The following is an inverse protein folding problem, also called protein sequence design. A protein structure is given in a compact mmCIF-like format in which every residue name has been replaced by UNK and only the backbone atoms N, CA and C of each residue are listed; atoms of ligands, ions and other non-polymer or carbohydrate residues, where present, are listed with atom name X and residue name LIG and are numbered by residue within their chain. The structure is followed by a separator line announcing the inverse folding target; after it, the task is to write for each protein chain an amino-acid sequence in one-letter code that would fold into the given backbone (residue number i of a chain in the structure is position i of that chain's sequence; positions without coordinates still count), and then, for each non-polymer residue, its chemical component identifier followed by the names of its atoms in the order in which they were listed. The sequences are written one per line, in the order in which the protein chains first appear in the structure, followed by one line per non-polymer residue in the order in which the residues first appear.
data_IF_747229847713
#
_entry.id   IF_747229847713
#
_cell.length_a   1.000
_cell.length_b   1.000
_cell.length_c   1.000
_cell.angle_alpha   90.00
_cell.angle_beta   90.00
_cell.angle_gamma   90.00
#
_symmetry.space_group_name_H-M   'P 1'
#
loop_
_entity.id
_entity.type
_entity.pdbx_description
1 polymer ?
#
# COMPACT_ATOMS: atom_id res chain seq x y z
N UNK A 1 -16.18 7.51 9.00
CA UNK A 1 -15.25 6.59 8.82
C UNK A 1 -15.34 5.46 9.69
N UNK A 2 -15.25 4.13 9.07
CA UNK A 2 -15.38 2.60 9.63
C UNK A 2 -13.77 2.62 10.16
N UNK A 3 -13.82 2.13 10.93
CA UNK A 3 -12.16 1.42 11.38
C UNK A 3 -11.86 -0.25 10.55
N UNK A 4 -11.23 -0.04 9.77
CA UNK A 4 -10.74 -1.17 9.34
C UNK A 4 -9.90 -1.96 10.42
N UNK A 5 -10.42 -3.06 10.49
CA UNK A 5 -9.67 -4.11 11.51
C UNK A 5 -8.43 -4.58 10.56
N UNK A 6 -7.54 -4.33 10.65
CA UNK A 6 -6.27 -5.08 10.27
C UNK A 6 -5.60 -6.22 11.68
N UNK A 7 -5.95 -7.15 11.30
CA UNK A 7 -4.91 -8.32 11.66
C UNK A 7 -3.57 -8.54 10.69
N UNK A 8 -2.46 -8.13 11.19
CA UNK A 8 -1.55 -8.00 10.35
C UNK A 8 0.14 -7.23 11.41
N UNK A 9 1.15 -7.64 10.91
CA UNK A 9 2.12 -6.51 11.43
C UNK A 9 2.42 -5.47 10.84
N UNK A 10 2.03 -4.50 11.57
CA UNK A 10 2.10 -2.83 10.80
C UNK A 10 1.00 -1.99 11.19
N UNK A 11 0.85 -0.84 10.93
CA UNK A 11 -0.25 -0.01 11.08
C UNK A 11 -0.85 0.63 9.94
N UNK A 12 -1.85 0.81 9.97
CA UNK A 12 -2.70 1.24 8.30
C UNK A 12 -3.24 2.88 8.48
N UNK A 13 -2.63 3.70 7.77
CA UNK A 13 -3.28 5.10 8.08
C UNK A 13 -4.23 5.19 7.02
N UNK A 14 -4.58 4.67 5.63
CA UNK A 14 -5.46 4.98 4.94
C UNK A 14 -5.56 3.94 4.20
N UNK A 15 -6.89 3.33 3.39
CA UNK A 15 -7.44 2.85 2.59
C UNK A 15 -8.62 3.40 1.74
N UNK A 16 -8.12 3.06 0.02
CA UNK A 16 -9.53 3.27 -1.02
C UNK A 16 -10.09 1.81 -1.54
N UNK A 17 -10.97 2.16 -1.69
CA UNK A 17 -12.37 0.75 -1.78
C UNK A 17 -12.51 1.28 -3.16
N UNK A 18 -12.24 0.38 -4.12
CA UNK A 18 -13.50 0.05 -5.45
C UNK A 18 -14.15 -1.29 -4.90
N UNK A 19 -15.64 -0.80 -5.75
CA UNK A 19 -16.58 -1.88 -5.87
C UNK A 19 -16.79 -1.90 -7.35
N UNK A 20 -16.71 -3.10 -8.35
CA UNK A 20 -17.59 -3.26 -9.46
C UNK A 20 -18.54 -4.62 -9.51
N UNK A 21 -19.82 -4.50 -9.15
CA UNK A 21 -20.15 -5.48 -8.73
C UNK A 21 -20.17 -5.93 -7.67
N UNK A 22 -20.30 -8.03 -7.78
CA UNK A 22 -19.63 -8.61 -6.80
C UNK A 22 -18.44 -8.63 -6.63
N UNK A 23 -17.45 -7.77 -7.20
CA UNK A 23 -16.27 -7.75 -6.86
C UNK A 23 -15.78 -6.06 -5.61
N UNK A 24 -14.91 -6.34 -4.94
CA UNK A 24 -13.98 -5.45 -4.07
C UNK A 24 -12.80 -5.31 -3.54
N UNK A 25 -12.22 -4.51 -3.69
CA UNK A 25 -10.65 -4.42 -3.54
C UNK A 25 -10.60 -3.31 -2.86
N UNK A 26 -9.93 -3.76 -1.08
CA UNK A 26 -9.44 -2.68 -0.31
C UNK A 26 -8.13 -2.28 -0.35
N UNK A 27 -7.07 -1.31 -1.19
CA UNK A 27 -6.23 -1.08 -1.42
C UNK A 27 -5.49 -0.36 -0.09
N UNK A 28 -4.95 -0.90 0.80
CA UNK A 28 -4.37 0.19 2.25
C UNK A 28 -3.12 0.59 2.18
N UNK A 29 -2.69 1.58 2.70
CA UNK A 29 -1.34 2.29 2.58
C UNK A 29 -1.53 2.00 4.08
N UNK A 30 -0.57 2.14 4.66
CA UNK A 30 0.79 1.87 6.04
C UNK A 30 1.84 2.31 6.09
N UNK A 31 2.68 1.68 7.31
CA UNK A 31 3.83 1.52 8.10
C UNK A 31 4.00 0.04 8.15
N UNK A 32 5.22 -0.74 8.03
CA UNK A 32 5.46 -1.88 8.62
C UNK A 32 7.36 -1.80 8.87
N UNK A 33 7.41 -1.71 10.55
CA UNK A 33 9.00 -1.28 10.96
C UNK A 33 9.52 0.24 10.53
N UNK A 34 8.90 0.86 10.41
CA UNK A 34 9.00 2.47 10.22
C UNK A 34 8.99 2.80 8.71
N UNK A 35 8.79 1.48 8.05
CA UNK A 35 8.79 1.92 6.35
C UNK A 35 7.19 1.90 5.77
N UNK A 36 7.16 3.11 4.89
CA UNK A 36 6.15 2.87 4.30
C UNK A 36 5.82 1.27 3.66
N UNK A 37 4.70 0.79 3.49
CA UNK A 37 3.99 -0.49 3.00
C UNK A 37 2.89 -0.51 2.82
N UNK A 38 2.56 -1.39 2.01
CA UNK A 38 1.03 -1.50 1.21
C UNK A 38 0.77 -2.79 1.25
N UNK A 39 -1.01 -3.22 1.37
CA UNK A 39 -1.75 -3.96 1.31
C UNK A 39 -2.59 -4.23 0.66
N UNK A 40 -3.26 -5.17 -0.39
CA UNK A 40 -3.94 -5.44 -0.89
C UNK A 40 -5.66 -6.75 0.05
N UNK A 41 -6.40 -6.47 0.04
CA UNK A 41 -7.30 -7.46 0.36
C UNK A 41 -8.64 -7.64 -0.39
N UNK A 42 -8.76 -8.89 -1.54
CA UNK A 42 -9.51 -9.12 -2.51
C UNK A 42 -11.04 -9.62 -2.28
N UNK A 43 -11.87 -9.18 -2.49
CA UNK A 43 -13.62 -9.55 -2.09
C UNK A 43 -14.15 -10.17 -3.40
N UNK A 44 -14.77 -11.43 -3.35
CA UNK A 44 -15.38 -11.92 -4.44
C UNK A 44 -17.05 -12.23 -3.99
N UNK A 45 -18.48 -11.88 -4.25
CA UNK A 45 -19.52 -12.07 -3.68
C UNK A 45 -19.42 -12.34 -1.66
N UNK A 46 -18.75 -10.53 -1.57
CA UNK A 46 -18.47 -10.50 0.25
C UNK A 46 -17.75 -11.48 0.95
N UNK A 47 -17.32 -12.26 0.11
CA UNK A 47 -16.30 -13.86 0.82
C UNK A 47 -14.69 -13.00 0.60
N UNK A 48 -13.65 -13.02 1.42
CA UNK A 48 -12.79 -12.73 1.15
C UNK A 48 -11.49 -13.77 0.64
N UNK A 49 -11.64 -13.81 -0.57
CA UNK A 49 -10.68 -14.23 -1.55
C UNK A 49 -9.06 -14.24 -1.01
N UNK A 50 -8.41 -13.10 -0.94
CA UNK A 50 -7.02 -13.30 -0.47
C UNK A 50 -7.06 -11.98 0.22
N UNK A 51 -6.06 -11.89 1.40
CA UNK A 51 -5.65 -10.87 2.54
C UNK A 51 -3.90 -11.12 2.27
N UNK A 52 -4.03 -9.76 1.75
CA UNK A 52 -2.49 -9.11 1.48
C UNK A 52 -1.82 -8.73 2.92
N UNK A 53 -0.63 -8.96 3.08
CA UNK A 53 -0.17 -8.62 4.17
C UNK A 53 0.71 -6.94 3.81
N UNK A 54 0.74 -6.44 5.00
CA UNK A 54 1.74 -4.67 4.48
C UNK A 54 2.95 -5.81 3.83
N UNK A 55 3.07 -5.42 3.01
CA UNK A 55 4.64 -5.79 2.09
C UNK A 55 5.32 -4.31 2.04
N UNK A 56 6.53 -4.69 2.49
CA UNK A 56 7.29 -2.75 2.29
C UNK A 56 7.65 -3.04 0.80
N UNK A 57 7.30 -1.78 0.11
CA UNK A 57 7.67 -1.57 -0.94
C UNK A 57 9.01 -1.93 -0.90
N UNK A 58 10.05 -2.89 -1.85
CA UNK A 58 11.65 -2.98 -1.77
C UNK A 58 12.40 -1.63 -1.46
N UNK A 59 13.18 -2.07 -1.14
CA UNK A 59 14.47 -0.51 -0.42
C UNK A 59 14.41 0.35 -1.90
N UNK A 60 14.34 -0.17 -2.97
CA UNK A 60 14.21 0.96 -4.56
C UNK A 60 12.95 1.10 -4.94
N UNK A 61 11.97 1.18 -4.12
CA UNK A 61 10.68 2.25 -4.24
C UNK A 61 10.46 3.09 -3.22
N UNK A 62 10.07 4.27 -4.14
CA UNK A 62 11.08 5.31 -2.93
C UNK A 62 10.69 5.71 -1.58
N UNK A 63 12.10 5.91 -1.30
CA UNK A 63 11.53 4.92 0.24
C UNK A 63 11.42 6.52 1.50
N UNK A 64 10.01 6.14 1.73
CA UNK A 64 9.59 7.42 2.09
C UNK A 64 9.95 6.38 4.09
N UNK A 65 10.13 7.11 4.60
CA UNK A 65 10.21 6.70 5.92
C UNK A 65 9.39 7.83 7.17
N UNK A 66 9.16 7.49 8.43
CA UNK A 66 8.65 7.98 9.70
C UNK A 66 9.76 8.43 10.58
N UNK A 67 10.35 9.34 10.69
CA UNK A 67 11.19 9.55 11.50
C UNK A 67 11.27 9.19 12.91
N UNK A 68 11.57 9.28 13.84
CA UNK A 68 11.53 9.19 15.87
C UNK A 68 10.26 9.02 16.41
N UNK A 69 9.56 10.34 15.80
CA UNK A 69 8.48 11.46 15.68
C UNK A 69 7.25 10.67 15.28
N UNK A 70 7.25 9.74 14.42
CA UNK A 70 5.95 9.66 13.69
C UNK A 70 5.54 10.34 12.47
N UNK A 71 6.60 11.43 12.20
CA UNK A 71 6.12 12.51 11.07
C UNK A 71 6.94 11.68 9.53
N UNK A 72 5.58 11.85 8.72
CA UNK A 72 6.51 11.40 7.74
C UNK A 72 7.38 12.34 6.81
N UNK A 73 8.19 11.49 6.12
CA UNK A 73 9.61 12.44 5.39
C UNK A 73 9.45 12.15 3.91
N UNK A 74 9.02 12.51 2.54
CA UNK A 74 9.21 12.21 1.06
C UNK A 74 10.59 12.34 1.14
N UNK A 75 11.32 11.05 0.10
CA UNK A 75 12.27 11.03 -0.39
C UNK A 75 12.05 11.61 -1.37
N UNK A 76 13.43 13.28 -1.64
CA UNK A 76 13.21 14.02 -2.35
C UNK A 76 14.69 13.30 -3.00
N UNK A 77 15.46 12.98 -2.79
CA UNK A 77 16.54 12.85 -3.77
C UNK A 77 17.05 10.97 -3.39
N UNK A 78 18.31 10.40 -4.44
CA UNK A 78 18.46 9.16 -4.51
C UNK A 78 19.81 9.38 -5.42
N UNK A 79 21.02 9.24 -4.30
CA UNK A 79 21.98 9.46 -5.27
C UNK A 79 22.48 8.17 -4.88
N UNK A 80 23.83 7.57 -5.77
CA UNK A 80 24.83 6.54 -5.74
C UNK A 80 26.04 7.35 -5.08
N UNK A 81 26.79 7.00 -4.02
CA UNK A 81 28.34 7.34 -4.40
C UNK A 81 29.31 6.81 -4.47
N UNK A 82 30.40 7.67 -4.79
CA UNK A 82 31.30 7.49 -5.69
C UNK A 82 31.91 5.41 -4.78
N UNK A 83 31.60 5.24 -3.76
CA UNK A 83 31.89 3.81 -3.37
C UNK A 83 30.47 2.77 -3.53
N UNK A 84 29.58 3.78 -4.78
CA UNK A 84 28.51 2.57 -4.81
C UNK A 84 27.49 2.30 -3.54
N UNK A 85 27.78 2.97 -2.83
CA UNK A 85 26.27 3.11 -1.61
C UNK A 85 25.44 3.99 -2.37
N UNK A 86 24.02 3.63 -1.62
CA UNK A 86 23.17 4.49 -2.04
C UNK A 86 22.99 5.63 -0.60
N UNK A 87 22.48 6.65 -0.99
CA UNK A 87 22.40 7.34 -0.08
C UNK A 87 20.49 8.08 -0.38
N UNK A 88 19.88 8.74 0.24
CA UNK A 88 18.65 9.35 0.68
C UNK A 88 18.63 10.31 1.12
N UNK A 89 18.38 11.58 0.53
CA UNK A 89 17.53 12.63 0.81
C UNK A 89 16.61 13.01 1.23
N UNK A 90 15.98 13.15 2.23
CA UNK A 90 14.48 12.98 2.83
C UNK A 90 14.35 14.56 2.87
N UNK A 91 12.89 14.99 2.89
CA UNK A 91 12.30 16.23 2.65
C UNK A 91 11.77 16.91 4.13
N UNK A 92 11.36 17.78 4.35
CA UNK A 92 10.82 18.03 5.75
C UNK A 92 9.48 17.31 6.13
N UNK A 93 9.42 16.76 7.69
CA UNK A 93 8.49 16.29 8.00
C UNK A 93 7.25 16.50 7.81
N UNK A 94 6.36 16.26 7.59
CA UNK A 94 4.63 16.53 7.37
C UNK A 94 4.04 15.51 8.12
N UNK A 95 2.97 15.77 8.57
CA UNK A 95 1.31 14.80 8.44
C UNK A 95 1.35 13.58 7.72
N UNK A 96 1.79 12.52 8.45
CA UNK A 96 2.01 11.21 7.56
C UNK A 96 0.26 10.97 7.19
N UNK A 97 -0.46 11.47 7.81
CA UNK A 97 -1.58 10.58 7.50
C UNK A 97 -2.80 11.39 6.54
N UNK A 98 -2.20 12.85 6.31
CA UNK A 98 -2.77 13.54 5.44
C UNK A 98 -1.77 13.10 4.01
N UNK A 99 -0.33 13.27 4.14
CA UNK A 99 0.22 12.77 2.60
C UNK A 99 -0.37 11.20 2.50
N UNK A 100 -0.57 10.55 2.76
CA UNK A 100 -1.01 9.45 3.00
C UNK A 100 -2.32 9.08 2.37
N UNK A 101 -3.34 10.20 2.48
CA UNK A 101 -4.49 10.99 1.58
C UNK A 101 -4.02 11.16 0.39
N UNK A 102 -3.34 11.57 -0.08
CA UNK A 102 -3.31 12.10 -0.94
C UNK A 102 -2.45 11.62 -2.33
N UNK A 103 -1.38 10.70 -1.43
CA UNK A 103 -0.70 9.65 -2.33
C UNK A 103 -2.18 8.74 -2.71
N UNK A 104 -2.76 8.15 -1.83
CA UNK A 104 -3.98 7.49 -2.45
C UNK A 104 -4.78 7.97 -3.61
N UNK A 105 -4.97 9.76 -3.13
CA UNK A 105 -5.73 9.93 -4.16
C UNK A 105 -5.13 10.64 -5.52
N UNK A 106 -3.74 10.79 -5.51
CA UNK A 106 -2.92 11.46 -6.67
C UNK A 106 -1.96 10.62 -6.84
N UNK A 107 -1.46 9.52 -6.81
CA UNK A 107 -0.62 9.05 -7.13
C UNK A 107 -0.64 7.73 -7.03
N UNK A 108 -1.91 6.98 -6.59
CA UNK A 108 -1.71 5.68 -6.31
C UNK A 108 -2.41 5.04 -7.18
N UNK A 109 -2.28 3.66 -7.78
CA UNK A 109 -2.80 3.04 -9.01
C UNK A 109 -3.79 2.91 -8.51
N UNK A 110 -4.65 3.35 -9.69
CA UNK A 110 -6.52 3.20 -9.41
C UNK A 110 -6.68 1.89 -9.11
N UNK A 111 -7.81 2.05 -8.41
CA UNK A 111 -8.28 0.94 -7.92
C UNK A 111 -8.99 0.04 -8.51
N UNK A 112 -9.51 0.40 -9.93
CA UNK A 112 -10.02 0.34 -11.00
C UNK A 112 -9.01 -0.77 -11.94
N UNK A 113 -7.82 0.05 -11.95
CA UNK A 113 -6.78 -0.48 -12.58
C UNK A 113 -6.23 -1.98 -11.80
N UNK A 114 -6.01 -1.92 -10.68
CA UNK A 114 -5.87 -2.86 -9.88
C UNK A 114 -7.34 -4.13 -10.07
N UNK A 115 -8.14 -3.65 -10.05
CA UNK A 115 -9.54 -4.45 -10.05
C UNK A 115 -9.31 -5.28 -11.90
N UNK A 116 -9.04 -4.47 -12.98
CA UNK A 116 -8.48 -5.34 -14.23
C UNK A 116 -7.58 -5.92 -14.21
N UNK A 117 -6.60 -5.77 -13.53
CA UNK A 117 -5.35 -6.44 -13.82
C UNK A 117 -5.25 -7.42 -12.94
N UNK A 118 -5.51 -7.29 -11.63
CA UNK A 118 -6.01 -9.03 -10.93
C UNK A 118 -6.85 -9.98 -11.37
N UNK A 119 -7.71 -9.48 -11.46
CA UNK A 119 -8.98 -10.17 -11.96
C UNK A 119 -9.28 -11.30 -12.45
N UNK A 120 -8.52 -11.73 -14.08
CA UNK A 120 -8.53 -12.90 -14.34
C UNK A 120 -8.14 -13.80 -13.92
N UNK A 121 -6.43 -13.52 -12.98
CA UNK A 121 -6.39 -14.67 -12.64
C UNK A 121 -7.07 -15.17 -10.93
N UNK A 122 -7.74 -14.33 -10.05
CA UNK A 122 -8.41 -14.35 -9.17
C UNK A 122 -10.04 -15.38 -9.65
N UNK A 123 -10.61 -15.02 -10.60
CA UNK A 123 -11.49 -16.00 -11.39
C UNK A 123 -11.24 -17.66 -11.58
N UNK A 124 -10.29 -17.34 -11.97
CA UNK A 124 -9.64 -18.38 -12.55
C UNK A 124 -9.25 -19.71 -10.96
N UNK A 125 -8.65 -18.86 -9.81
CA UNK A 125 -8.19 -19.44 -8.69
C UNK A 125 -9.84 -19.74 -8.21
N UNK A 126 -10.64 -19.05 -7.98
CA UNK A 126 -11.97 -19.23 -7.41
C UNK A 126 -12.61 -20.49 -8.04
N UNK A 127 -12.40 -19.79 -9.17
CA UNK A 127 -13.46 -21.20 -10.38
C UNK A 127 -12.83 -22.83 -10.22
N UNK A 128 -11.80 -22.82 -9.69
CA UNK A 128 -10.77 -24.22 -9.77
C UNK A 128 -10.83 -24.69 -8.46
N UNK A 129 -11.14 -23.76 -7.65
CA UNK A 129 -11.28 -23.90 -6.01
C UNK A 129 -9.85 -24.37 -5.61
N UNK A 130 -9.01 -23.58 -5.90
CA UNK A 130 -7.38 -23.82 -5.34
C UNK A 130 -7.21 -22.31 -4.80
N UNK A 131 -7.91 -21.53 -4.05
CA UNK A 131 -7.40 -20.82 -3.12
C UNK A 131 -8.10 -21.47 -1.93
#
# INVERSE_FOLDING_TARGET
MTALEFEGEGYILAARIAEQGDRKIVWKIGHKDGDFAEATNLYYKRELLHKGELMKLTQNAPSWRFNETNDFQPLEDMDLTEDGDIEYEHGPATDGVEWTLDYIDDWGIEPDTLLYKIWPNMKEQYDERTL
#
